data_IF_304015285279
#
_entry.id   IF_304015285279
#
_cell.length_a   1.000
_cell.length_b   1.000
_cell.length_c   1.000
_cell.angle_alpha   90.00
_cell.angle_beta   90.00
_cell.angle_gamma   90.00
#
_symmetry.space_group_name_H-M   'P 1'
#
loop_
_entity.id
_entity.type
_entity.pdbx_description
1 polymer ?
#
# COMPACT_ATOMS: atom_id res chain seq x y z
N UNK A 1 58.93 46.30 -45.58
CA UNK A 1 57.77 45.84 -44.12
C UNK A 1 56.34 45.24 -44.74
N UNK A 2 56.83 44.21 -44.71
CA UNK A 2 56.19 42.65 -45.07
C UNK A 2 54.81 42.64 -44.11
N UNK A 3 53.96 42.01 -44.56
CA UNK A 3 53.47 40.68 -45.37
C UNK A 3 51.79 40.72 -44.98
N UNK A 4 51.16 40.25 -45.76
CA UNK A 4 50.23 39.25 -45.38
C UNK A 4 49.89 38.09 -46.72
N UNK A 5 49.78 36.95 -46.28
CA UNK A 5 49.36 35.51 -46.81
C UNK A 5 48.37 34.97 -47.63
N UNK A 6 48.47 33.98 -48.43
CA UNK A 6 47.77 33.13 -48.64
C UNK A 6 46.78 32.00 -48.18
N UNK A 7 46.10 31.47 -49.01
CA UNK A 7 45.26 30.25 -48.44
C UNK A 7 44.88 29.21 -50.23
N UNK A 8 45.25 28.21 -50.21
CA UNK A 8 45.50 27.41 -51.70
C UNK A 8 44.11 26.04 -51.57
N UNK A 9 44.06 25.81 -52.56
CA UNK A 9 42.78 25.28 -53.75
C UNK A 9 43.40 23.57 -53.62
N UNK A 10 42.73 22.54 -53.85
CA UNK A 10 42.97 21.16 -54.19
C UNK A 10 41.90 19.98 -54.09
N UNK A 11 41.22 20.05 -55.38
CA UNK A 11 40.52 18.32 -55.08
C UNK A 11 40.85 18.32 -56.67
N UNK A 12 40.57 16.70 -56.36
CA UNK A 12 40.04 16.25 -57.79
C UNK A 12 39.80 14.79 -57.57
N UNK A 13 39.05 14.11 -58.07
CA UNK A 13 37.95 12.62 -58.19
C UNK A 13 38.48 11.92 -59.43
N UNK A 14 37.83 10.20 -59.40
CA UNK A 14 38.03 9.66 -60.30
C UNK A 14 37.66 8.16 -60.11
N UNK A 15 36.27 7.83 -61.58
CA UNK A 15 34.93 7.54 -61.50
C UNK A 15 35.58 5.74 -61.44
N UNK A 16 34.59 4.44 -60.70
CA UNK A 16 33.34 4.39 -61.21
C UNK A 16 33.17 3.23 -61.94
N UNK A 17 31.83 2.22 -61.69
CA UNK A 17 31.15 1.18 -62.17
C UNK A 17 30.53 0.51 -60.83
N UNK A 18 29.16 0.35 -61.15
CA UNK A 18 28.39 -0.77 -61.67
C UNK A 18 28.53 -2.42 -61.72
N UNK A 19 27.34 -3.09 -61.24
CA UNK A 19 26.43 -3.36 -60.96
C UNK A 19 26.22 -4.86 -60.83
N UNK A 20 25.37 -5.53 -59.89
CA UNK A 20 23.90 -5.82 -60.28
C UNK A 20 23.26 -7.36 -58.86
N UNK A 21 22.45 -6.90 -58.92
CA UNK A 21 20.89 -7.46 -58.28
C UNK A 21 20.94 -9.24 -57.87
N UNK A 22 20.84 -9.88 -56.42
CA UNK A 22 19.49 -10.41 -56.80
C UNK A 22 18.67 -10.72 -55.69
N UNK A 23 17.69 -10.93 -55.89
CA UNK A 23 16.07 -11.20 -54.47
C UNK A 23 16.27 -12.69 -54.41
N UNK A 24 15.11 -12.28 -53.46
CA UNK A 24 14.31 -14.12 -52.84
C UNK A 24 14.69 -14.51 -51.49
N UNK A 25 13.86 -14.74 -50.30
CA UNK A 25 12.61 -14.69 -49.98
C UNK A 25 12.44 -15.35 -48.46
N UNK A 26 11.52 -14.91 -48.02
CA UNK A 26 10.89 -15.91 -46.99
C UNK A 26 11.89 -17.24 -46.49
N UNK A 27 11.57 -16.71 -44.86
CA UNK A 27 10.60 -18.04 -43.75
C UNK A 27 10.65 -17.44 -42.37
N UNK A 28 9.53 -17.28 -41.96
CA UNK A 28 8.36 -16.68 -40.97
C UNK A 28 8.84 -18.27 -39.92
N UNK A 29 9.28 -17.35 -38.66
CA UNK A 29 9.18 -17.91 -37.21
C UNK A 29 8.00 -17.58 -36.23
N UNK A 30 7.43 -17.06 -36.01
CA UNK A 30 6.20 -16.60 -35.07
C UNK A 30 6.46 -17.17 -33.46
N UNK A 31 6.95 -16.77 -32.68
CA UNK A 31 7.34 -16.04 -31.56
C UNK A 31 6.73 -15.27 -30.67
N UNK A 32 5.42 -15.19 -29.70
CA UNK A 32 4.78 -13.84 -29.33
C UNK A 32 5.36 -13.69 -28.29
N UNK A 33 5.60 -12.08 -28.99
CA UNK A 33 6.05 -10.81 -27.72
C UNK A 33 4.67 -10.47 -26.59
N UNK A 34 5.28 -11.15 -25.75
CA UNK A 34 4.50 -10.95 -24.24
C UNK A 34 5.32 -9.53 -24.12
N UNK A 35 4.83 -8.06 -24.12
CA UNK A 35 5.64 -6.99 -23.81
C UNK A 35 5.75 -7.08 -22.59
N UNK A 36 6.86 -7.05 -21.92
CA UNK A 36 7.18 -5.91 -20.69
C UNK A 36 6.48 -4.59 -20.45
N UNK A 37 5.82 -4.99 -19.22
CA UNK A 37 5.09 -3.45 -19.26
C UNK A 37 6.71 -2.65 -18.38
N UNK A 38 7.24 -2.16 -19.37
CA UNK A 38 8.55 -0.87 -18.86
C UNK A 38 7.65 0.29 -18.52
N UNK A 39 8.34 0.36 -17.68
CA UNK A 39 8.18 2.14 -16.64
C UNK A 39 7.81 3.05 -17.79
N UNK A 40 6.96 3.96 -17.64
CA UNK A 40 6.53 5.45 -17.98
C UNK A 40 7.37 6.03 -17.26
N UNK A 41 8.38 6.47 -17.14
CA UNK A 41 8.89 7.78 -16.37
C UNK A 41 7.76 9.15 -16.32
N UNK A 42 7.08 9.59 -15.18
CA UNK A 42 6.07 10.77 -15.19
C UNK A 42 6.71 10.52 -13.87
N UNK A 43 7.62 11.63 -13.16
CA UNK A 43 8.36 12.73 -11.80
C UNK A 43 8.31 11.97 -10.94
N UNK A 44 8.46 10.94 -10.18
CA UNK A 44 8.89 10.24 -8.76
C UNK A 44 9.56 11.44 -8.36
N UNK A 45 10.42 11.96 -8.45
CA UNK A 45 11.26 12.66 -8.03
C UNK A 45 11.03 13.32 -6.15
N UNK A 46 9.35 13.59 -6.66
CA UNK A 46 8.80 13.93 -5.28
C UNK A 46 8.59 12.95 -4.20
N UNK A 47 8.41 11.57 -4.51
CA UNK A 47 8.09 10.50 -3.79
C UNK A 47 9.54 10.03 -3.17
N UNK A 48 10.74 9.99 -4.30
CA UNK A 48 11.29 9.34 -4.02
C UNK A 48 13.24 9.91 -3.06
N UNK A 49 12.52 11.54 -3.15
CA UNK A 49 12.79 12.71 -2.15
C UNK A 49 13.11 12.63 -0.84
N UNK A 50 11.34 12.22 -0.45
CA UNK A 50 11.08 12.05 0.83
C UNK A 50 11.66 10.90 1.68
N UNK A 51 12.05 9.40 1.07
CA UNK A 51 12.94 8.96 1.66
C UNK A 51 14.11 8.55 1.97
N UNK A 52 14.92 9.59 1.53
CA UNK A 52 16.02 9.84 1.70
C UNK A 52 16.84 10.60 3.16
N UNK A 53 15.97 11.27 3.59
CA UNK A 53 16.52 11.59 5.29
C UNK A 53 15.60 11.19 6.44
N UNK A 54 15.76 9.59 6.38
CA UNK A 54 15.28 8.76 7.96
C UNK A 54 16.73 8.50 7.73
N UNK A 55 16.42 8.82 9.27
CA UNK A 55 17.88 8.87 10.18
C UNK A 55 18.31 7.44 10.37
N UNK A 56 19.30 6.87 9.77
CA UNK A 56 20.17 5.71 10.25
C UNK A 56 20.19 4.59 9.10
N UNK A 57 21.29 4.32 8.91
CA UNK A 57 21.50 3.87 7.85
C UNK A 57 21.39 2.47 7.38
N UNK A 58 21.24 2.37 5.60
CA UNK A 58 20.58 0.67 5.51
C UNK A 58 22.06 -0.08 5.38
N UNK A 59 21.36 -1.52 5.66
CA UNK A 59 22.07 -2.40 5.47
C UNK A 59 20.98 -3.83 5.27
N UNK A 60 21.43 -4.00 3.60
CA UNK A 60 20.25 -4.81 3.12
C UNK A 60 21.49 -6.61 3.18
N UNK A 61 20.58 -7.55 4.34
CA UNK A 61 20.80 -8.79 3.53
C UNK A 61 20.45 -9.72 4.02
N UNK A 62 18.64 -10.07 3.24
CA UNK A 62 17.95 -11.35 4.27
C UNK A 62 18.49 -12.40 4.26
N UNK A 63 18.64 -12.97 5.22
CA UNK A 63 18.81 -14.34 5.33
C UNK A 63 17.50 -15.05 5.81
N UNK A 64 17.04 -16.37 4.50
CA UNK A 64 16.24 -17.16 5.02
C UNK A 64 16.41 -18.06 6.09
N UNK A 65 15.03 -18.48 7.05
CA UNK A 65 15.28 -19.00 8.39
C UNK A 65 14.00 -20.07 8.53
N UNK A 66 14.50 -21.35 8.87
CA UNK A 66 13.03 -22.76 8.36
C UNK A 66 11.78 -21.90 9.36
N UNK A 67 10.97 -22.62 8.98
CA UNK A 67 9.01 -22.61 9.35
C UNK A 67 9.17 -23.47 10.40
N UNK A 68 8.44 -23.19 11.46
CA UNK A 68 8.32 -23.88 12.75
C UNK A 68 6.66 -23.40 12.44
N UNK A 69 5.68 -24.32 12.14
CA UNK A 69 4.12 -23.49 12.03
C UNK A 69 3.26 -23.68 13.35
N UNK A 70 2.58 -22.40 13.97
CA UNK A 70 1.63 -22.56 15.11
C UNK A 70 0.37 -21.69 14.44
N UNK A 71 -0.77 -22.86 14.60
CA UNK A 71 -2.37 -22.71 14.53
C UNK A 71 -2.74 -21.87 15.78
N UNK A 72 -3.23 -20.79 14.86
CA UNK A 72 -4.77 -20.44 15.29
C UNK A 72 -5.56 -19.69 16.81
N UNK A 73 -6.18 -18.82 16.94
CA UNK A 73 -7.30 -17.99 17.17
C UNK A 73 -6.93 -17.64 18.99
N UNK A 74 -7.89 -16.82 19.06
CA UNK A 74 -9.11 -16.15 19.44
C UNK A 74 -9.23 -15.93 21.46
N UNK A 75 -9.75 -14.97 21.46
CA UNK A 75 -10.00 -13.85 22.68
C UNK A 75 -11.52 -14.73 23.65
N UNK A 76 -11.29 -14.93 24.50
CA UNK A 76 -11.81 -14.66 26.20
C UNK A 76 -11.55 -14.98 27.53
N UNK A 77 -10.82 -14.21 28.41
CA UNK A 77 -11.45 -14.23 29.67
C UNK A 77 -11.46 -14.95 31.10
N UNK A 78 -10.17 -14.57 31.88
CA UNK A 78 -10.44 -15.26 33.46
C UNK A 78 -9.99 -16.48 34.11
N UNK A 79 -9.15 -16.82 34.84
CA UNK A 79 -8.69 -17.67 36.20
C UNK A 79 -8.03 -18.72 36.05
N UNK A 80 -6.78 -18.35 36.75
CA UNK A 80 -5.82 -18.83 37.47
C UNK A 80 -5.51 -20.63 37.22
N UNK A 81 -4.74 -21.60 36.79
CA UNK A 81 -3.33 -22.19 37.82
C UNK A 81 -3.05 -23.03 36.65
N UNK A 82 -1.16 -22.53 36.73
CA UNK A 82 -0.11 -23.30 36.56
C UNK A 82 0.21 -24.18 36.37
N UNK A 83 1.42 -24.11 35.27
CA UNK A 83 2.83 -25.42 35.19
C UNK A 83 3.23 -25.39 33.60
N UNK A 84 3.57 -24.67 33.20
CA UNK A 84 4.83 -25.82 32.41
C UNK A 84 5.79 -24.61 31.90
N UNK A 85 6.99 -24.89 32.88
CA UNK A 85 8.38 -24.11 32.41
C UNK A 85 8.96 -24.46 31.28
N UNK A 86 9.78 -23.06 30.30
CA UNK A 86 10.31 -23.07 28.98
C UNK A 86 10.89 -21.43 29.38
N UNK A 87 11.84 -21.82 30.27
CA UNK A 87 13.41 -21.00 29.88
C UNK A 87 12.83 -19.27 29.82
N UNK A 88 12.95 -18.72 31.04
CA UNK A 88 13.33 -17.08 31.21
C UNK A 88 14.86 -17.38 31.33
N UNK A 89 15.03 -17.32 30.86
CA UNK A 89 16.97 -16.51 30.89
C UNK A 89 16.63 -15.26 31.00
N UNK A 90 16.47 -15.35 32.76
CA UNK A 90 17.20 -14.74 33.31
C UNK A 90 18.86 -13.92 33.32
N UNK A 91 19.18 -13.23 32.50
CA UNK A 91 20.46 -12.37 32.79
C UNK A 91 20.44 -11.63 31.49
N UNK A 92 19.54 -10.34 32.54
CA UNK A 92 19.36 -9.04 32.30
C UNK A 92 20.31 -7.68 32.88
N UNK A 93 21.93 -8.21 33.77
CA UNK A 93 22.46 -8.05 34.03
C UNK A 93 23.98 -7.70 33.46
N UNK A 94 23.42 -7.30 31.79
CA UNK A 94 25.27 -6.83 31.51
C UNK A 94 25.30 -5.42 32.11
N UNK A 95 26.38 -4.92 32.64
CA UNK A 95 26.43 -3.58 33.30
C UNK A 95 26.36 -3.07 31.78
N UNK A 96 25.51 -1.49 32.55
CA UNK A 96 25.40 -0.68 31.57
C UNK A 96 26.77 0.07 31.58
N UNK A 97 27.13 0.18 30.04
CA UNK A 97 28.33 1.47 30.09
C UNK A 97 27.87 2.90 30.60
N UNK A 98 28.68 3.57 31.53
CA UNK A 98 28.95 4.99 31.93
C UNK A 98 28.19 5.78 31.34
N UNK A 99 27.99 5.41 29.53
CA UNK A 99 27.13 6.92 29.17
C UNK A 99 25.96 6.04 28.80
N UNK A 100 25.27 4.83 28.66
CA UNK A 100 24.01 4.11 29.05
C UNK A 100 23.48 4.76 30.37
N UNK A 101 23.88 4.76 31.54
CA UNK A 101 23.91 5.05 32.74
C UNK A 101 23.34 6.64 33.04
N UNK A 102 24.20 7.28 32.40
CA UNK A 102 24.23 9.00 32.29
C UNK A 102 23.14 8.95 31.63
N UNK A 103 22.91 8.49 30.41
CA UNK A 103 21.84 8.99 29.35
C UNK A 103 20.44 8.41 30.24
N UNK A 104 20.77 6.95 30.72
CA UNK A 104 18.79 6.84 31.95
C UNK A 104 19.41 7.65 32.91
N UNK A 105 19.98 8.48 33.69
CA UNK A 105 19.64 9.16 34.45
C UNK A 105 19.13 10.59 33.53
N UNK A 106 19.31 10.86 32.68
CA UNK A 106 18.67 12.09 31.61
C UNK A 106 17.59 11.95 31.46
N UNK A 107 17.21 10.65 30.67
CA UNK A 107 15.45 10.42 30.36
C UNK A 107 14.58 10.58 31.64
N UNK A 108 15.27 9.74 32.84
CA UNK A 108 14.64 9.45 33.92
C UNK A 108 13.82 10.55 34.86
N UNK A 109 15.09 11.74 34.76
CA UNK A 109 14.89 13.12 34.84
C UNK A 109 14.10 14.09 33.75
N UNK A 110 14.30 13.75 32.84
CA UNK A 110 12.88 14.57 31.96
C UNK A 110 12.88 13.39 30.68
N UNK A 111 11.70 12.95 30.95
CA UNK A 111 11.51 11.98 29.82
C UNK A 111 10.53 12.12 28.52
N UNK A 112 10.49 13.89 28.22
CA UNK A 112 10.45 13.84 27.35
C UNK A 112 11.31 14.70 26.68
N UNK A 113 12.67 14.34 26.99
CA UNK A 113 14.06 14.83 26.12
C UNK A 113 13.85 13.89 24.95
N UNK A 114 13.53 14.03 24.14
CA UNK A 114 13.79 13.37 23.15
C UNK A 114 15.41 13.03 22.00
N UNK A 115 16.07 14.24 22.07
CA UNK A 115 17.60 13.73 22.10
C UNK A 115 18.33 13.05 23.27
N UNK A 116 17.79 12.91 23.90
CA UNK A 116 18.49 12.07 25.02
C UNK A 116 18.04 10.43 24.94
N UNK A 117 16.85 10.51 24.67
CA UNK A 117 16.10 8.62 24.03
C UNK A 117 17.16 8.32 22.91
N UNK A 118 17.23 9.30 21.79
CA UNK A 118 17.57 9.22 20.93
C UNK A 118 19.39 8.93 20.52
N UNK A 119 19.72 9.37 21.33
CA UNK A 119 21.55 8.94 22.04
C UNK A 119 21.17 7.87 22.68
N UNK A 120 20.46 7.72 23.81
CA UNK A 120 20.62 6.21 24.55
C UNK A 120 20.31 4.97 23.33
N UNK A 121 19.39 4.93 22.19
CA UNK A 121 19.04 4.04 21.47
C UNK A 121 20.45 3.64 20.85
N UNK A 122 20.61 5.11 19.96
CA UNK A 122 22.02 4.73 19.60
C UNK A 122 23.13 4.21 20.54
N UNK A 123 23.58 4.65 21.21
CA UNK A 123 24.59 4.05 22.06
C UNK A 123 24.23 2.79 22.68
N UNK A 124 23.18 1.87 23.30
CA UNK A 124 22.57 0.99 23.44
C UNK A 124 22.86 -0.27 22.22
N UNK A 125 22.19 0.31 20.73
CA UNK A 125 22.33 -0.52 19.58
C UNK A 125 23.70 -0.37 18.87
N UNK A 126 24.70 0.43 19.49
CA UNK A 126 26.12 0.14 19.13
C UNK A 126 27.06 -0.79 20.17
N UNK A 127 26.30 -0.88 21.34
CA UNK A 127 27.09 -1.70 22.33
C UNK A 127 26.33 -3.33 22.91
N UNK A 128 24.92 -3.66 22.27
CA UNK A 128 24.37 -4.30 22.75
C UNK A 128 23.79 -5.38 21.15
N UNK A 129 24.57 -5.25 20.44
CA UNK A 129 24.65 -5.74 19.34
C UNK A 129 24.29 -7.16 18.58
N UNK A 130 23.90 -7.73 19.46
CA UNK A 130 23.70 -9.74 20.46
C UNK A 130 22.75 -9.40 21.96
N UNK A 131 22.66 -8.57 22.17
CA UNK A 131 22.06 -8.35 23.81
C UNK A 131 20.79 -7.61 23.02
N UNK A 132 19.61 -8.63 22.93
CA UNK A 132 17.81 -8.29 22.76
C UNK A 132 17.01 -7.88 24.17
N UNK A 133 17.89 -8.32 25.26
CA UNK A 133 16.84 -8.31 26.17
C UNK A 133 17.51 -6.15 26.17
N UNK A 134 18.97 -6.07 26.35
CA UNK A 134 18.74 -4.34 26.37
C UNK A 134 17.95 -3.53 25.76
N UNK A 135 18.07 -4.07 24.23
CA UNK A 135 17.41 -3.67 22.87
C UNK A 135 15.92 -3.33 23.69
N UNK A 136 15.04 -4.23 24.18
CA UNK A 136 13.72 -4.39 24.47
C UNK A 136 13.59 -3.24 25.45
N UNK A 137 14.23 -3.17 26.29
CA UNK A 137 14.28 -1.97 27.78
C UNK A 137 14.37 -0.71 27.24
N UNK A 138 15.56 -0.40 26.14
CA UNK A 138 15.36 0.70 26.05
C UNK A 138 14.30 0.97 24.73
N UNK A 139 14.11 0.43 23.90
CA UNK A 139 12.90 0.59 22.88
C UNK A 139 11.46 0.68 23.63
N UNK A 140 11.36 -0.04 24.18
CA UNK A 140 9.87 -0.63 25.35
C UNK A 140 9.32 0.95 26.35
N UNK A 141 10.50 1.52 26.91
CA UNK A 141 10.69 2.80 27.53
C UNK A 141 10.53 3.90 26.57
N UNK A 142 11.20 3.76 25.59
CA UNK A 142 11.19 4.96 24.72
C UNK A 142 9.85 5.22 24.45
N UNK A 143 9.19 4.00 23.66
CA UNK A 143 7.79 3.91 22.47
C UNK A 143 6.93 4.06 23.52
N UNK A 144 7.10 3.96 24.83
CA UNK A 144 6.11 4.61 26.02
C UNK A 144 5.47 5.86 25.85
N UNK A 145 6.89 6.23 25.62
CA UNK A 145 6.66 7.90 25.48
C UNK A 145 6.31 8.75 24.23
N UNK A 146 6.99 8.16 23.67
CA UNK A 146 6.87 8.55 21.92
C UNK A 146 6.23 7.57 21.41
N UNK A 147 5.34 7.24 21.58
CA UNK A 147 4.41 6.28 20.34
C UNK A 147 4.37 6.37 18.92
N UNK A 148 4.37 7.35 18.53
CA UNK A 148 3.92 7.69 16.88
C UNK A 148 5.19 8.11 16.43
N UNK A 149 6.38 7.85 16.64
CA UNK A 149 7.38 7.59 15.93
C UNK A 149 8.00 5.91 15.31
N UNK A 150 6.71 5.86 14.48
CA UNK A 150 6.82 4.51 13.59
C UNK A 150 8.17 4.26 13.21
N UNK A 151 8.84 5.34 12.91
CA UNK A 151 10.34 4.63 12.03
C UNK A 151 11.11 3.63 13.40
N UNK A 152 10.97 4.25 14.65
CA UNK A 152 11.66 3.65 16.13
C UNK A 152 10.67 1.93 16.22
N UNK A 153 9.49 1.99 16.28
CA UNK A 153 9.16 0.84 15.94
C UNK A 153 9.47 -0.41 14.72
N UNK A 154 9.65 0.18 13.68
CA UNK A 154 10.51 -0.99 12.65
C UNK A 154 11.93 -0.90 13.52
N UNK A 155 12.47 0.20 13.26
CA UNK A 155 13.83 -0.40 13.88
C UNK A 155 14.02 -1.92 15.04
N UNK A 156 12.83 -1.71 15.92
CA UNK A 156 12.49 -2.47 17.30
C UNK A 156 12.44 -3.62 16.47
N UNK A 157 11.10 -3.97 15.25
CA UNK A 157 11.08 -5.04 14.86
C UNK A 157 12.04 -5.81 13.71
N UNK A 158 12.56 -4.79 13.26
CA UNK A 158 14.14 -5.18 13.05
C UNK A 158 14.97 -6.25 13.85
N UNK A 159 15.35 -5.82 14.73
CA UNK A 159 16.26 -5.97 15.98
C UNK A 159 15.87 -7.30 16.18
N UNK A 160 14.12 -7.49 16.44
CA UNK A 160 13.55 -8.64 17.35
C UNK A 160 13.60 -9.66 15.97
N UNK A 161 13.41 -9.47 14.83
CA UNK A 161 13.94 -10.10 13.59
C UNK A 161 15.12 -10.93 13.34
N UNK A 162 16.31 -10.01 13.98
CA UNK A 162 17.65 -10.36 13.66
C UNK A 162 18.18 -11.80 14.81
N UNK A 163 17.73 -10.83 16.38
CA UNK A 163 17.98 -11.24 17.24
C UNK A 163 17.31 -12.50 18.25
N UNK A 164 15.70 -11.84 17.95
CA UNK A 164 14.71 -12.59 18.80
C UNK A 164 14.08 -13.75 17.83
N UNK A 165 12.71 -14.17 18.06
CA UNK A 165 11.89 -15.34 18.29
C UNK A 165 11.12 -14.16 16.77
N UNK A 166 10.48 -14.98 15.85
CA UNK A 166 9.58 -14.76 15.22
C UNK A 166 7.92 -14.32 15.86
N UNK A 167 7.59 -15.13 16.94
CA UNK A 167 6.57 -14.51 17.94
C UNK A 167 6.95 -12.74 18.29
N UNK A 168 7.72 -12.47 18.81
CA UNK A 168 8.27 -11.14 19.83
C UNK A 168 8.14 -9.97 18.63
N UNK A 169 8.59 -10.29 17.27
CA UNK A 169 8.83 -9.56 16.11
C UNK A 169 6.60 -9.10 15.84
N UNK A 170 6.19 -10.31 15.73
CA UNK A 170 4.39 -10.08 16.01
C UNK A 170 4.08 -9.25 16.92
N UNK A 171 4.65 -9.49 18.43
CA UNK A 171 4.25 -8.99 19.60
C UNK A 171 4.33 -7.28 19.28
N UNK A 172 5.75 -7.25 18.53
CA UNK A 172 6.35 -5.66 17.99
C UNK A 172 5.28 -5.08 17.03
N UNK A 173 5.22 -5.77 16.00
CA UNK A 173 3.94 -5.05 15.03
C UNK A 173 2.85 -5.12 15.40
N UNK A 174 1.83 -5.85 16.64
CA UNK A 174 0.63 -5.43 17.38
C UNK A 174 0.76 -4.58 17.75
N UNK A 175 1.77 -4.02 19.25
CA UNK A 175 1.80 -2.78 19.75
C UNK A 175 2.10 -1.99 18.25
N UNK A 176 3.13 -1.93 17.62
CA UNK A 176 3.18 -0.41 16.83
C UNK A 176 1.50 -0.16 16.13
N UNK A 177 1.04 -1.20 15.64
CA UNK A 177 -0.10 -0.54 14.73
C UNK A 177 -1.20 -0.36 15.92
N UNK A 178 -0.96 -0.50 16.66
CA UNK A 178 -1.78 0.07 17.96
C UNK A 178 -1.22 1.75 18.42
N UNK A 179 -0.06 2.18 18.64
CA UNK A 179 0.49 2.91 18.71
C UNK A 179 0.43 3.81 17.55
N UNK A 180 0.91 3.63 16.19
CA UNK A 180 0.89 4.63 14.78
C UNK A 180 -0.13 3.77 14.31
N UNK A 181 -1.48 3.97 14.84
CA UNK A 181 -2.63 3.09 14.06
C UNK A 181 -2.75 3.64 12.52
N UNK A 182 -2.87 4.94 12.31
CA UNK A 182 -3.00 5.91 11.09
C UNK A 182 -1.30 5.69 10.19
N UNK A 183 -0.21 5.45 10.53
CA UNK A 183 0.43 5.17 9.47
C UNK A 183 0.65 4.10 9.03
N UNK A 184 0.01 4.88 7.51
CA UNK A 184 0.21 3.80 6.47
C UNK A 184 2.00 2.63 6.50
N UNK A 185 2.77 3.31 6.52
CA UNK A 185 3.93 2.81 6.55
C UNK A 185 4.18 1.43 7.37
N UNK A 186 3.56 2.12 8.67
CA UNK A 186 3.91 0.76 9.66
C UNK A 186 2.91 -0.32 9.13
N UNK A 187 1.81 -0.17 8.71
CA UNK A 187 0.74 -1.34 8.23
C UNK A 187 1.53 -2.06 6.78
N UNK A 188 2.03 -0.79 5.92
CA UNK A 188 3.04 -1.78 5.06
C UNK A 188 3.69 -2.84 5.34
N UNK A 189 4.91 -2.49 6.54
CA UNK A 189 6.00 -3.34 6.49
C UNK A 189 5.59 -4.30 7.50
N UNK A 190 4.19 -4.19 8.19
CA UNK A 190 3.24 -5.45 8.72
C UNK A 190 2.91 -6.23 7.63
N UNK A 191 2.14 -6.10 6.69
CA UNK A 191 1.82 -6.93 5.36
C UNK A 191 3.19 -7.35 5.02
N UNK A 192 4.07 -6.63 4.74
CA UNK A 192 5.45 -7.12 3.95
C UNK A 192 6.28 -8.19 5.10
N UNK A 193 5.57 -8.40 6.36
CA UNK A 193 6.16 -9.62 6.96
C UNK A 193 5.51 -10.60 7.25
N UNK A 194 4.04 -10.39 7.02
CA UNK A 194 3.20 -11.11 7.08
C UNK A 194 3.03 -12.35 5.87
N UNK A 195 3.08 -11.32 4.42
CA UNK A 195 3.52 -11.64 2.94
C UNK A 195 4.93 -13.17 3.44
N UNK A 196 5.96 -12.97 3.78
CA UNK A 196 7.11 -13.26 4.12
C UNK A 196 7.36 -14.60 4.66
N UNK A 197 6.09 -14.37 6.02
CA UNK A 197 6.51 -15.18 6.69
C UNK A 197 5.25 -16.25 7.17
N UNK A 198 3.81 -15.84 6.97
CA UNK A 198 2.45 -16.44 7.16
C UNK A 198 2.50 -17.37 5.93
N UNK A 199 1.62 -18.47 5.95
CA UNK A 199 1.59 -19.59 4.62
C UNK A 199 0.12 -19.20 3.91
N UNK A 200 -0.67 -18.79 5.21
CA UNK A 200 -2.58 -18.67 4.89
C UNK A 200 -2.70 -17.64 4.65
N UNK A 201 -3.10 -17.63 3.01
CA UNK A 201 -3.85 -16.79 2.46
C UNK A 201 -4.39 -15.31 3.01
N UNK A 202 -5.01 -16.27 3.78
CA UNK A 202 -6.49 -15.70 4.19
C UNK A 202 -6.60 -14.82 5.72
N UNK A 203 -5.23 -15.10 6.74
CA UNK A 203 -4.37 -14.60 7.42
C UNK A 203 -3.74 -13.15 7.02
N UNK A 204 -2.92 -13.31 5.53
CA UNK A 204 -2.88 -11.90 5.14
C UNK A 204 -3.63 -11.47 4.60
N UNK A 205 -4.57 -11.54 3.99
CA UNK A 205 -5.57 -10.53 3.90
C UNK A 205 -6.32 -9.89 4.83
N UNK A 206 -6.82 -10.81 5.55
CA UNK A 206 -7.35 -10.00 7.38
C UNK A 206 -6.43 -9.20 7.61
N UNK A 207 -5.11 -9.37 7.05
CA UNK A 207 -3.94 -8.41 7.85
C UNK A 207 -4.05 -7.23 7.37
N UNK A 208 -4.12 -6.98 5.65
CA UNK A 208 -4.48 -6.02 4.30
C UNK A 208 -5.86 -5.56 5.24
N UNK A 209 -7.25 -5.94 5.40
CA UNK A 209 -7.97 -5.56 5.50
C UNK A 209 -8.12 -4.74 6.66
N UNK A 210 -7.42 -5.50 7.83
CA UNK A 210 -7.27 -4.93 9.09
C UNK A 210 -6.80 -3.50 9.34
N UNK A 211 -5.84 -3.42 8.21
CA UNK A 211 -4.67 -2.08 8.12
C UNK A 211 -5.65 -0.86 7.19
N UNK A 212 -6.44 -1.24 5.83
CA UNK A 212 -7.08 -0.36 5.35
C UNK A 212 -7.96 0.13 5.80
N UNK A 213 -9.14 -0.53 6.45
CA UNK A 213 -10.02 -0.50 7.59
C UNK A 213 -9.59 1.57 8.48
N UNK A 214 -8.59 1.60 8.68
CA UNK A 214 -7.31 2.87 9.35
C UNK A 214 -6.79 3.68 8.21
N UNK A 215 -5.93 3.26 7.05
CA UNK A 215 -5.41 3.88 6.75
C UNK A 215 -5.92 3.67 4.84
N UNK A 216 -6.62 3.41 4.96
CA UNK A 216 -7.19 2.49 3.22
C UNK A 216 -7.53 4.33 2.40
N UNK A 217 -8.39 5.14 2.94
CA UNK A 217 -8.74 6.59 2.56
C UNK A 217 -7.65 7.54 2.48
N UNK A 218 -6.36 7.05 3.56
CA UNK A 218 -5.04 8.28 3.33
C UNK A 218 -5.06 8.20 1.81
N UNK A 219 -4.92 9.91 1.48
CA UNK A 219 -4.62 10.14 0.36
C UNK A 219 -3.01 10.07 -0.04
N UNK A 220 -1.82 9.42 0.83
CA UNK A 220 -0.89 8.83 0.41
C UNK A 220 -0.75 7.66 0.95
N UNK A 221 -2.19 6.52 1.08
CA UNK A 221 -2.14 5.17 1.02
C UNK A 221 -1.74 4.21 0.28
N UNK A 222 -1.00 5.04 -1.01
CA UNK A 222 -1.12 4.19 -2.37
C UNK A 222 0.06 3.01 -2.00
N UNK A 223 1.06 3.27 -1.36
CA UNK A 223 1.85 1.96 -0.70
C UNK A 223 1.49 0.82 -0.19
N UNK A 224 0.27 0.67 0.43
CA UNK A 224 -0.01 -0.20 0.68
C UNK A 224 -0.94 -1.17 -0.31
N UNK A 225 -1.74 -0.16 -0.90
CA UNK A 225 -2.30 -0.51 -1.54
C UNK A 225 -1.91 -1.15 -3.31
N UNK A 226 -0.61 -0.88 -3.26
CA UNK A 226 -0.03 -1.44 -4.19
C UNK A 226 0.61 -2.59 -3.91
N UNK A 227 1.17 -2.56 -3.01
CA UNK A 227 1.37 -3.99 -2.32
C UNK A 227 0.62 -5.34 -2.41
N UNK A 228 -0.92 -5.10 -1.93
CA UNK A 228 -1.79 -5.28 -1.94
C UNK A 228 -2.77 -6.22 -3.36
N UNK A 229 -2.24 -4.99 -4.17
CA UNK A 229 -2.76 -5.37 -5.45
C UNK A 229 -1.71 -6.64 -6.03
N UNK A 230 -0.23 -6.26 -5.66
CA UNK A 230 0.94 -7.19 -6.30
C UNK A 230 0.22 -8.27 -5.65
N UNK A 231 0.39 -8.51 -4.29
CA UNK A 231 -0.34 -10.09 -3.55
C UNK A 231 -1.31 -10.74 -4.31
N UNK A 232 -2.88 -10.00 -4.27
CA UNK A 232 -3.59 -10.79 -4.90
C UNK A 232 -4.00 -10.67 -6.63
N UNK A 233 -2.58 -10.25 -7.09
CA UNK A 233 -2.41 -10.56 -8.70
C UNK A 233 -1.29 -11.58 -8.37
N UNK A 234 -0.52 -11.74 -7.75
CA UNK A 234 0.65 -13.03 -7.67
C UNK A 234 -0.83 -14.45 -7.48
N UNK A 235 -1.04 -14.20 -5.96
CA UNK A 235 -2.33 -15.11 -5.85
C UNK A 235 -3.43 -15.65 -7.28
N UNK A 236 -3.41 -14.64 -8.60
CA UNK A 236 -4.63 -14.76 -9.31
C UNK A 236 -6.05 -14.73 -9.01
N UNK A 237 -5.79 -13.96 -7.91
CA UNK A 237 -7.48 -13.60 -7.28
C UNK A 237 -8.04 -12.12 -8.58
N UNK A 238 -9.01 -12.51 -9.46
CA UNK A 238 -8.80 -11.50 -10.59
C UNK A 238 -10.11 -10.95 -9.63
N UNK A 239 -11.21 -11.44 -9.03
CA UNK A 239 -12.19 -10.84 -8.57
C UNK A 239 -11.86 -9.96 -7.23
N UNK A 240 -10.94 -10.56 -6.48
CA UNK A 240 -10.46 -9.72 -5.36
C UNK A 240 -9.47 -8.06 -5.79
N UNK A 241 -8.68 -8.81 -6.86
CA UNK A 241 -7.79 -7.37 -7.15
C UNK A 241 -8.79 -6.35 -8.10
N UNK A 242 -10.11 -6.85 -8.89
CA UNK A 242 -10.77 -5.61 -9.27
C UNK A 242 -12.12 -5.10 -7.97
N UNK A 243 -12.50 -6.09 -6.70
CA UNK A 243 -12.64 -4.90 -5.82
C UNK A 243 -11.92 -4.20 -4.80
N UNK A 244 -10.29 -4.67 -5.39
CA UNK A 244 -9.65 -3.81 -4.65
C UNK A 244 -9.65 -2.22 -5.55
N UNK A 245 -9.49 -2.37 -6.55
CA UNK A 245 -9.53 -1.09 -7.44
C UNK A 245 -10.95 -0.79 -7.17
N UNK A 246 -11.95 -1.11 -7.65
CA UNK A 246 -13.18 -0.54 -7.16
C UNK A 246 -13.20 0.21 -5.72
N UNK A 247 -12.73 0.07 -4.43
CA UNK A 247 -12.75 0.89 -3.43
C UNK A 247 -11.57 1.78 -3.32
N UNK A 248 -10.59 1.38 -4.12
CA UNK A 248 -9.48 2.78 -4.54
C UNK A 248 -10.13 4.04 -5.36
N UNK A 249 -11.31 3.32 -6.24
CA UNK A 249 -11.40 4.59 -6.82
C UNK A 249 -12.85 5.40 -6.32
N UNK A 250 -13.12 4.98 -4.56
CA UNK A 250 -14.35 5.58 -3.91
C UNK A 250 -13.49 6.85 -3.63
N UNK A 251 -12.80 7.11 -3.57
CA UNK A 251 -11.99 7.82 -2.39
C UNK A 251 -10.38 8.89 -3.50
N UNK A 252 -10.62 9.85 -3.25
CA UNK A 252 -9.43 10.73 -3.51
C UNK A 252 -7.85 10.59 -3.18
N UNK A 253 -7.16 10.13 -4.14
CA UNK A 253 -5.67 9.38 -3.51
C UNK A 253 -5.04 10.38 -4.52
N UNK A 254 -3.46 10.23 -4.50
CA UNK A 254 -2.47 10.66 -4.96
C UNK A 254 -2.29 10.27 -6.44
N UNK A 255 -2.14 8.77 -6.73
CA UNK A 255 -2.49 7.77 -7.62
C UNK A 255 -3.75 7.26 -8.78
N UNK A 256 -4.66 8.50 -8.10
CA UNK A 256 -5.96 8.11 -8.78
C UNK A 256 -5.94 7.68 -10.21
N UNK A 257 -5.53 8.27 -11.08
CA UNK A 257 -5.47 7.96 -12.55
C UNK A 257 -4.25 6.80 -12.85
N UNK A 258 -3.88 6.59 -12.04
CA UNK A 258 -2.95 4.87 -12.67
C UNK A 258 -3.74 4.07 -12.02
N UNK A 259 -4.23 4.06 -10.80
CA UNK A 259 -5.50 3.08 -10.61
C UNK A 259 -6.72 3.15 -11.43
N UNK A 260 -7.36 3.87 -12.42
CA UNK A 260 -8.25 3.66 -13.18
C UNK A 260 -7.88 3.23 -13.77
N UNK A 261 -6.81 3.58 -14.40
CA UNK A 261 -6.26 3.38 -16.01
C UNK A 261 -5.42 1.12 -15.85
N UNK A 262 -4.83 1.31 -14.49
CA UNK A 262 -5.00 -0.63 -14.75
C UNK A 262 -6.25 -1.14 -14.51
N UNK A 263 -7.04 -0.65 -13.57
CA UNK A 263 -8.36 -0.78 -13.89
C UNK A 263 -8.77 -1.24 -15.40
N UNK A 264 -8.67 -0.13 -15.66
CA UNK A 264 -9.01 -0.54 -17.21
C UNK A 264 -8.40 -1.68 -18.50
N UNK A 265 -6.86 -1.63 -17.74
CA UNK A 265 -6.48 -2.86 -18.29
C UNK A 265 -6.41 -4.40 -17.88
N UNK A 266 -6.97 -4.15 -16.30
CA UNK A 266 -7.77 -5.67 -15.81
C UNK A 266 -8.84 -5.96 -17.03
N UNK A 267 -9.90 -5.13 -16.71
CA UNK A 267 -11.01 -5.34 -17.53
C UNK A 267 -11.03 -5.73 -19.27
N UNK A 268 -9.89 -5.37 -19.96
CA UNK A 268 -9.79 -5.31 -20.82
C UNK A 268 -8.91 -6.74 -21.53
N UNK A 269 -8.11 -7.56 -20.13
CA UNK A 269 -7.54 -8.79 -20.00
C UNK A 269 -7.93 -9.73 -20.06
N UNK A 270 -9.36 -9.74 -19.16
CA UNK A 270 -9.69 -10.72 -18.12
C UNK A 270 -11.68 -10.49 -18.35
N UNK A 271 -12.28 -12.11 -18.68
CA UNK A 271 -13.92 -12.02 -18.70
C UNK A 271 -14.15 -11.73 -17.74
N UNK A 272 -15.76 -11.03 -17.48
CA UNK A 272 -16.22 -10.19 -16.15
C UNK A 272 -17.01 -11.65 -15.75
N UNK A 273 -16.92 -12.37 -15.99
CA UNK A 273 -17.28 -14.11 -15.06
C UNK A 273 -16.01 -13.89 -13.79
N UNK A 274 -14.60 -13.71 -14.21
CA UNK A 274 -13.57 -13.77 -13.31
C UNK A 274 -13.28 -12.92 -12.36
N UNK A 275 -13.97 -11.81 -12.79
CA UNK A 275 -13.48 -10.17 -11.88
C UNK A 275 -14.83 -9.64 -10.85
N UNK A 276 -16.20 -10.59 -11.49
CA UNK A 276 -16.97 -9.90 -10.25
C UNK A 276 -16.83 -10.99 -9.25
N UNK A 277 -17.12 -10.21 -7.95
CA UNK A 277 -17.29 -11.01 -6.49
C UNK A 277 -18.57 -12.02 -6.76
N UNK A 278 -18.87 -13.02 -5.66
CA UNK A 278 -20.09 -13.73 -5.30
C UNK A 278 -20.91 -12.73 -5.26
N UNK A 279 -20.60 -12.07 -4.12
CA UNK A 279 -21.50 -10.62 -3.86
C UNK A 279 -22.15 -9.82 -4.81
N UNK A 280 -21.80 -9.37 -5.59
CA UNK A 280 -21.91 -8.81 -6.84
C UNK A 280 -23.03 -9.11 -7.87
N UNK A 281 -22.72 -10.69 -8.13
CA UNK A 281 -23.23 -11.25 -9.00
C UNK A 281 -25.00 -11.90 -7.63
N UNK A 282 -24.81 -12.31 -6.68
CA UNK A 282 -26.60 -12.08 -5.64
C UNK A 282 -26.84 -11.09 -5.54
N UNK A 283 -26.54 -9.70 -5.76
CA UNK A 283 -26.89 -8.14 -5.76
C UNK A 283 -28.32 -7.56 -6.85
N UNK A 284 -26.95 -8.40 -7.99
CA UNK A 284 -27.77 -8.63 -9.24
C UNK A 284 -28.29 -9.43 -9.44
N UNK A 285 -28.86 -10.82 -9.30
CA UNK A 285 -29.75 -11.60 -9.03
C UNK A 285 -30.80 -11.40 -8.42
N UNK A 286 -30.52 -10.44 -6.75
CA UNK A 286 -31.55 -10.45 -6.45
C UNK A 286 -32.54 -9.07 -6.75
N UNK A 287 -31.86 -7.88 -7.55
CA UNK A 287 -32.56 -6.87 -7.93
C UNK A 287 -33.69 -7.32 -9.39
N UNK A 288 -32.58 -8.33 -10.22
CA UNK A 288 -33.41 -9.02 -11.37
C UNK A 288 -34.93 -10.39 -10.99
N UNK A 289 -34.54 -10.48 -9.54
CA UNK A 289 -36.06 -11.07 -9.06
C UNK A 289 -37.06 -10.09 -8.35
N UNK A 290 -36.42 -9.08 -8.09
CA UNK A 290 -37.66 -8.49 -7.38
C UNK A 290 -39.03 -7.58 -8.65
N UNK A 291 -38.19 -7.37 -9.80
CA UNK A 291 -38.51 -7.22 -11.08
C UNK A 291 -39.52 -8.25 -11.87
N UNK A 292 -39.52 -9.24 -10.97
CA UNK A 292 -41.01 -10.31 -11.47
C UNK A 292 -42.32 -10.00 -10.66
N UNK A 293 -42.52 -8.92 -9.57
CA UNK A 293 -43.77 -8.93 -8.34
C UNK A 293 -44.80 -8.14 -8.89
N UNK A 294 -44.35 -7.21 -9.73
CA UNK A 294 -45.20 -5.81 -9.98
C UNK A 294 -46.08 -6.10 -11.22
N UNK A 295 -46.03 -7.02 -11.78
CA UNK A 295 -46.70 -6.87 -13.39
C UNK A 295 -47.53 -8.17 -13.63
N UNK A 296 -48.15 -8.43 -12.84
CA UNK A 296 -49.44 -9.75 -12.78
C UNK A 296 -50.57 -9.55 -12.10
N UNK A 297 -51.77 -8.21 -12.05
CA UNK A 297 -52.98 -8.89 -11.70
C UNK A 297 -53.89 -7.82 -12.52
N UNK A 298 -54.65 -9.05 -13.07
CA UNK A 298 -56.00 -8.83 -13.80
C UNK A 298 -56.09 -8.85 -15.45
N UNK A 299 -56.38 -9.82 -16.22
CA UNK A 299 -57.67 -10.35 -16.38
C UNK A 299 -57.72 -11.87 -17.65
N UNK A 300 -58.19 -12.99 -17.08
CA UNK A 300 -58.09 -14.18 -17.93
C UNK A 300 -59.21 -14.08 -18.61
N UNK A 301 -59.38 -14.04 -19.69
CA UNK A 301 -60.23 -14.51 -20.88
C UNK A 301 -59.42 -15.70 -21.95
N UNK A 302 -60.31 -16.53 -21.99
CA UNK A 302 -59.91 -18.03 -22.20
C UNK A 302 -60.51 -17.96 -23.99
N UNK A 303 -60.05 -17.79 -25.12
CA UNK A 303 -59.97 -18.42 -26.44
C UNK A 303 -59.57 -17.70 -27.00
N UNK A 304 -58.19 -17.66 -28.06
CA UNK A 304 -58.23 -18.24 -29.60
C UNK A 304 -56.73 -18.67 -29.20
N UNK A 305 -56.66 -19.63 -30.51
CA UNK A 305 -55.66 -20.39 -30.64
C UNK A 305 -54.27 -19.93 -31.55
N UNK A 306 -53.23 -19.56 -31.57
CA UNK A 306 -51.60 -19.79 -32.49
C UNK A 306 -51.75 -18.20 -32.26
N UNK A 307 -50.42 -18.27 -31.99
CA UNK A 307 -49.06 -17.62 -32.65
C UNK A 307 -47.55 -17.39 -31.31
N UNK A 308 -46.90 -18.16 -32.21
CA UNK A 308 -45.39 -17.67 -31.48
C UNK A 308 -45.29 -16.39 -30.55
N UNK A 309 -44.78 -16.72 -29.42
CA UNK A 309 -44.50 -16.07 -28.84
C UNK A 309 -42.91 -16.83 -27.87
N UNK A 310 -41.56 -16.47 -28.07
CA UNK A 310 -40.31 -16.19 -27.11
C UNK A 310 -40.83 -15.81 -25.94
N UNK A 311 -40.25 -16.60 -25.38
CA UNK A 311 -40.15 -15.78 -24.18
C UNK A 311 -38.95 -14.67 -24.45
N UNK A 312 -39.08 -13.32 -24.72
CA UNK A 312 -37.97 -12.72 -24.60
C UNK A 312 -37.43 -12.36 -23.27
N UNK A 313 -36.82 -13.04 -22.76
CA UNK A 313 -36.07 -12.46 -21.29
C UNK A 313 -34.93 -11.79 -21.49
N UNK A 314 -35.04 -10.63 -21.67
CA UNK A 314 -34.50 -9.65 -21.53
C UNK A 314 -33.19 -9.95 -20.23
N UNK A 315 -32.40 -11.15 -20.83
CA UNK A 315 -30.55 -11.50 -20.66
C UNK A 315 -30.07 -9.98 -21.29
N UNK A 316 -29.66 -9.04 -20.03
CA UNK A 316 -28.62 -8.41 -21.00
C UNK A 316 -27.22 -8.83 -21.94
N UNK A 317 -27.16 -8.96 -22.38
CA UNK A 317 -25.86 -9.36 -23.76
C UNK A 317 -24.54 -8.75 -22.26
N UNK A 318 -23.97 -10.03 -22.55
CA UNK A 318 -22.74 -10.09 -22.03
C UNK A 318 -21.70 -8.80 -21.77
N UNK A 319 -21.16 -8.17 -22.85
CA UNK A 319 -21.38 -6.96 -23.37
C UNK A 319 -21.91 -5.69 -22.85
N UNK A 320 -23.08 -5.58 -22.54
CA UNK A 320 -24.10 -4.77 -21.78
C UNK A 320 -23.56 -4.83 -20.47
N UNK A 321 -23.61 -5.96 -20.00
CA UNK A 321 -23.19 -6.31 -18.38
C UNK A 321 -21.69 -5.66 -18.26
N UNK A 322 -20.77 -5.88 -19.57
CA UNK A 322 -19.53 -5.23 -19.06
C UNK A 322 -19.68 -3.49 -19.03
N UNK A 323 -20.10 -3.37 -20.07
CA UNK A 323 -20.04 -1.72 -20.14
C UNK A 323 -20.81 -1.14 -19.10
N UNK A 324 -21.68 -1.92 -18.20
CA UNK A 324 -22.38 -0.98 -17.41
C UNK A 324 -21.33 -1.09 -16.22
N UNK A 325 -20.46 -2.52 -15.68
CA UNK A 325 -19.61 -2.57 -14.85
C UNK A 325 -18.31 -1.66 -14.89
N UNK A 326 -18.44 -1.20 -16.13
CA UNK A 326 -17.20 0.00 -16.37
C UNK A 326 -17.64 1.19 -16.54
N UNK A 327 -18.72 1.75 -16.49
CA UNK A 327 -19.59 2.80 -16.17
C UNK A 327 -19.89 3.00 -14.86
N UNK A 328 -19.83 2.26 -13.65
CA UNK A 328 -20.23 2.15 -12.58
C UNK A 328 -19.04 2.97 -12.09
N UNK A 329 -18.12 2.23 -12.35
CA UNK A 329 -16.13 2.15 -11.79
C UNK A 329 -15.66 3.63 -12.58
N UNK A 330 -16.06 4.15 -13.76
CA UNK A 330 -16.02 5.28 -14.18
C UNK A 330 -16.45 6.49 -13.57
N UNK A 331 -17.76 6.26 -12.80
CA UNK A 331 -18.37 7.28 -12.25
C UNK A 331 -18.22 7.37 -10.58
N UNK A 332 -17.53 6.61 -10.16
CA UNK A 332 -16.44 6.52 -9.02
C UNK A 332 -15.40 7.48 -9.18
N UNK A 333 -14.54 7.31 -10.27
CA UNK A 333 -13.23 7.86 -10.61
C UNK A 333 -13.51 9.34 -10.80
N UNK A 334 -14.74 9.78 -11.92
CA UNK A 334 -15.22 10.73 -11.73
C UNK A 334 -15.52 11.91 -10.96
N UNK A 335 -16.26 11.02 -9.36
CA UNK A 335 -16.60 11.71 -8.40
C UNK A 335 -15.35 11.70 -7.53
N UNK A 336 -14.31 11.20 -7.42
CA UNK A 336 -13.06 10.98 -6.69
C UNK A 336 -12.37 12.35 -7.12
N UNK A 337 -12.15 11.99 -8.51
CA UNK A 337 -11.49 13.37 -9.06
C UNK A 337 -11.73 14.90 -9.06
N UNK A 338 -13.47 14.63 -8.66
CA UNK A 338 -13.85 16.34 -8.54
C UNK A 338 -13.54 16.54 -7.09
N UNK A 339 -13.73 15.60 -5.99
CA UNK A 339 -13.47 15.67 -4.76
C UNK A 339 -11.97 15.79 -4.74
N UNK A 340 -11.03 15.26 -5.01
CA UNK A 340 -9.39 15.43 -5.45
C UNK A 340 -8.87 16.80 -5.58
N UNK A 341 -9.36 17.55 -6.92
CA UNK A 341 -9.76 18.80 -7.28
C UNK A 341 -10.34 20.19 -6.09
N UNK A 342 -10.61 19.65 -4.83
CA UNK A 342 -11.17 20.74 -3.99
C UNK A 342 -9.83 20.51 -2.85
N UNK A 343 -9.11 19.52 -2.62
CA UNK A 343 -8.64 19.15 -1.59
C UNK A 343 -7.02 19.02 -1.90
N UNK A 344 -6.64 18.82 -3.46
CA UNK A 344 -5.42 18.86 -3.59
C UNK A 344 -4.43 19.72 -3.49
N UNK A 345 -4.32 21.37 -3.40
CA UNK A 345 -3.86 22.51 -2.64
C UNK A 345 -3.61 22.77 -1.16
N UNK A 346 -4.41 21.69 -0.55
CA UNK A 346 -4.31 21.83 1.10
C UNK A 346 -3.34 20.46 1.13
N UNK A 347 -3.42 19.46 0.72
CA UNK A 347 -2.64 17.95 0.68
C UNK A 347 -1.35 18.23 0.03
N UNK A 348 -0.62 19.29 -1.09
CA UNK A 348 0.58 19.66 -1.48
C UNK A 348 0.98 20.38 -0.84
N UNK A 349 0.44 21.19 0.26
CA UNK A 349 0.95 22.05 1.26
C UNK A 349 1.33 21.33 2.62
N UNK A 350 0.80 20.29 2.62
CA UNK A 350 1.81 19.26 3.64
C UNK A 350 2.90 18.61 3.20
N UNK A 351 3.75 19.65 4.47
CA UNK A 351 5.51 18.93 4.04
C UNK A 351 5.89 17.91 4.60
N UNK A 352 4.73 17.60 5.90
CA UNK A 352 5.40 16.90 6.69
C UNK A 352 4.04 15.81 7.47
N UNK A 353 3.75 14.65 6.44
CA UNK A 353 2.52 13.67 6.81
C UNK A 353 3.14 12.98 8.26
N UNK A 354 3.74 12.80 8.63
CA UNK A 354 4.33 12.00 10.48
C UNK A 354 4.62 12.78 11.48
N UNK A 355 4.22 12.43 12.54
CA UNK A 355 4.67 13.00 13.49
C UNK A 355 6.23 13.49 13.59
N UNK A 356 6.51 14.13 14.04
CA UNK A 356 7.97 15.41 14.50
C UNK A 356 7.72 15.69 15.65
N UNK A 357 8.38 15.89 16.49
CA UNK A 357 8.58 16.77 17.75
C UNK A 357 9.11 18.19 17.81
N UNK A 358 9.86 18.51 16.44
CA UNK A 358 10.07 19.78 16.40
C UNK A 358 8.09 20.22 15.83
N UNK A 359 8.21 21.79 16.36
CA UNK A 359 6.33 22.29 15.93
C UNK A 359 6.92 22.52 14.17
N UNK A 360 5.43 22.32 13.95
CA UNK A 360 4.85 22.91 12.34
C UNK A 360 5.18 24.50 12.43
N UNK A 361 5.53 24.67 11.61
CA UNK A 361 5.20 26.47 11.24
C UNK A 361 4.22 26.95 11.00
N UNK A 362 4.03 28.30 11.27
CA UNK A 362 2.72 29.21 10.74
C UNK A 362 1.76 28.58 10.10
N UNK A 363 2.38 28.85 8.47
CA UNK A 363 1.59 28.42 7.64
C UNK A 363 1.20 27.05 7.47
N UNK A 364 2.13 26.14 7.85
CA UNK A 364 1.31 24.50 8.02
C UNK A 364 0.58 24.15 8.96
N UNK A 365 0.44 24.62 9.79
CA UNK A 365 -0.47 24.53 10.92
C UNK A 365 -2.02 25.56 10.57
N UNK A 366 -1.66 27.13 9.98
CA UNK A 366 -2.69 27.29 9.15
C UNK A 366 -3.42 26.34 8.03
N UNK A 367 -2.73 25.55 7.17
CA UNK A 367 -3.51 25.16 6.52
C UNK A 367 -4.11 23.91 6.96
N UNK A 368 -3.47 23.09 7.91
CA UNK A 368 -4.49 21.77 8.66
C UNK A 368 -5.83 22.80 9.38
N UNK A 369 -5.60 23.70 9.62
CA UNK A 369 -6.75 24.25 10.33
C UNK A 369 -7.97 24.58 9.08
N UNK A 370 -7.43 25.61 8.31
CA UNK A 370 -8.39 25.41 6.79
C UNK A 370 -9.02 24.36 6.22
N UNK A 371 -8.02 22.99 6.49
CA UNK A 371 -8.43 22.46 5.84
C UNK A 371 -9.20 21.01 6.40
N UNK A 372 -9.11 21.05 7.83
CA UNK A 372 -10.23 20.91 9.14
C UNK A 372 -11.35 21.49 8.83
N UNK A 373 -11.60 22.74 8.56
CA UNK A 373 -12.80 23.80 8.55
C UNK A 373 -12.83 23.02 7.28
N UNK A 374 -12.71 22.98 6.27
CA UNK A 374 -13.27 22.42 4.82
C UNK A 374 -13.77 21.33 4.56
N UNK A 375 -13.23 20.23 5.19
CA UNK A 375 -13.88 18.52 5.90
C UNK A 375 -15.22 18.79 6.88
N UNK A 376 -15.09 19.36 7.43
CA UNK A 376 -16.35 19.96 8.57
C UNK A 376 -17.14 20.38 7.58
N UNK A 377 -17.02 21.33 7.33
CA UNK A 377 -17.98 22.06 6.29
C UNK A 377 -18.56 21.42 4.98
N UNK A 378 -18.04 20.01 4.76
CA UNK A 378 -18.48 18.78 3.67
C UNK A 378 -19.47 18.17 4.19
N UNK A 379 -19.45 17.81 5.71
CA UNK A 379 -20.54 17.20 5.90
C UNK A 379 -20.65 15.85 6.18
N UNK A 380 -19.64 15.50 5.91
CA UNK A 380 -19.05 13.55 5.75
C UNK A 380 -18.40 13.45 6.54
N UNK A 381 -18.73 13.12 7.50
CA UNK A 381 -17.78 12.58 8.94
C UNK A 381 -16.39 11.50 8.55
N UNK A 382 -17.59 10.50 7.60
CA UNK A 382 -16.46 9.40 7.11
C UNK A 382 -15.55 9.98 6.64
N UNK A 383 -15.16 11.18 5.47
CA UNK A 383 -14.14 12.23 5.15
C UNK A 383 -13.16 12.55 5.73
N UNK A 384 -13.60 12.48 7.38
CA UNK A 384 -12.38 13.02 8.53
C UNK A 384 -11.22 11.80 8.50
N UNK A 385 -11.70 10.56 8.22
CA UNK A 385 -10.97 9.63 8.04
C UNK A 385 -9.77 9.69 6.92
N UNK A 386 -10.03 10.47 6.07
CA UNK A 386 -8.97 11.49 5.04
C UNK A 386 -7.99 12.14 5.43
N UNK A 387 -7.93 12.38 6.42
CA UNK A 387 -6.84 13.11 7.28
C UNK A 387 -5.98 12.98 8.39
N UNK A 388 -6.54 12.06 9.08
CA UNK A 388 -5.56 10.99 10.36
C UNK A 388 -4.44 10.61 10.20
N UNK A 389 -3.37 11.38 10.03
CA UNK A 389 -2.07 11.04 10.16
C UNK A 389 -0.82 10.92 11.29
#
# INVERSE_FOLDING_TARGET
>A
MDADSAIPHGGSGAAGKSEVTDVISSHEDLSGNFASVANTSVDSSQLTAYHSSVNGNDVTDGKVLPAGGVSENGVNSYDVHNSASANQQEDGSAALSPEEERLWSIVNANSLEFNAWTALIEETEKTAEANILKIRKVYDAFLAEFPLCYGYWKKYADHEARLGFLDKVVEVYERAVHGVTYSVDMWLHYCVFAINTYEDPDTIRRLFERGLAYVGTDYLSAPLWDKYIEYEFQQQQWSNLASIYTRILEHPNLQLDRYFNSFRDLVASRPLSELRTPEEVAAIASTKGEAKYEENEGEINPNVVDQSSKPVNASLTEAEELESYIAIREELYKKAKEFDSKIIDFETAIRRPYFHVRPLNAAELENWHHYLDFIDGCGDFNKLSLLIR
#
